data_IF_494036283837
#
_entry.id   IF_494036283837
#
_cell.length_a   1.000
_cell.length_b   1.000
_cell.length_c   1.000
_cell.angle_alpha   90.00
_cell.angle_beta   90.00
_cell.angle_gamma   90.00
#
_symmetry.space_group_name_H-M   'P 1'
#
loop_
_entity.id
_entity.type
_entity.pdbx_description
1 polymer ?
#
# COMPACT_ATOMS: atom_id res chain seq x y z
N UNK A 1 -40.91 -40.36 -17.92
CA UNK A 1 -40.99 -40.04 -16.87
C UNK A 1 -39.77 -39.86 -16.42
N UNK A 2 -38.70 -40.98 -16.17
CA UNK A 2 -36.98 -41.06 -15.64
C UNK A 2 -36.51 -39.87 -15.88
N UNK A 3 -36.70 -39.00 -17.82
CA UNK A 3 -35.82 -38.13 -18.17
C UNK A 3 -36.03 -37.05 -17.22
N UNK A 4 -36.91 -36.68 -17.07
CA UNK A 4 -37.39 -35.11 -16.68
C UNK A 4 -37.14 -35.61 -15.06
N UNK A 5 -37.24 -36.25 -14.18
CA UNK A 5 -36.54 -36.53 -12.97
C UNK A 5 -35.39 -36.11 -12.88
N UNK A 6 -34.18 -37.10 -13.90
CA UNK A 6 -33.27 -36.60 -13.70
C UNK A 6 -32.67 -35.21 -13.96
N UNK A 7 -32.99 -35.02 -14.57
CA UNK A 7 -33.30 -32.99 -14.60
C UNK A 7 -33.29 -32.21 -13.93
N UNK A 8 -34.32 -32.63 -13.33
CA UNK A 8 -34.56 -31.39 -11.50
C UNK A 8 -33.87 -31.82 -10.78
N UNK A 9 -33.32 -32.70 -10.80
CA UNK A 9 -32.25 -33.49 -9.36
C UNK A 9 -30.87 -32.78 -10.34
N UNK A 10 -30.29 -32.53 -11.26
CA UNK A 10 -29.20 -32.15 -11.49
C UNK A 10 -29.14 -30.70 -11.19
N UNK A 11 -30.00 -29.73 -12.00
CA UNK A 11 -30.63 -28.55 -11.58
C UNK A 11 -30.94 -28.17 -9.91
N UNK A 12 -31.23 -29.02 -8.96
CA UNK A 12 -31.44 -28.77 -7.92
C UNK A 12 -29.85 -28.77 -7.26
N UNK A 13 -28.83 -29.35 -7.85
CA UNK A 13 -27.70 -29.69 -7.28
C UNK A 13 -26.74 -28.51 -7.36
N UNK A 14 -27.26 -28.34 -8.85
CA UNK A 14 -26.42 -26.94 -9.44
C UNK A 14 -27.04 -25.76 -8.75
N UNK A 15 -28.13 -25.58 -8.55
CA UNK A 15 -28.77 -24.14 -7.65
C UNK A 15 -28.27 -24.50 -6.28
N UNK A 16 -27.81 -25.74 -5.27
CA UNK A 16 -26.96 -26.05 -4.02
C UNK A 16 -26.10 -25.29 -3.84
N UNK A 17 -24.95 -25.30 -5.34
CA UNK A 17 -23.77 -25.35 -5.48
C UNK A 17 -23.63 -24.15 -5.32
N UNK A 18 -24.30 -23.01 -6.09
CA UNK A 18 -24.54 -21.50 -6.65
C UNK A 18 -24.60 -20.80 -4.85
N UNK A 19 -25.51 -21.60 -4.11
CA UNK A 19 -25.75 -20.70 -2.85
C UNK A 19 -25.18 -21.16 -1.82
N UNK A 20 -23.63 -21.82 -1.87
CA UNK A 20 -22.06 -22.29 -1.13
C UNK A 20 -21.34 -20.90 -1.45
N UNK A 21 -21.65 -20.06 -2.36
CA UNK A 21 -20.30 -19.53 -2.72
C UNK A 21 -20.45 -18.07 -1.69
N UNK A 22 -19.04 -18.25 -0.58
CA UNK A 22 -18.51 -17.52 0.31
C UNK A 22 -18.73 -15.66 -0.27
N UNK A 23 -19.31 -14.75 0.04
CA UNK A 23 -18.97 -13.75 0.03
C UNK A 23 -17.16 -13.21 0.04
N UNK A 24 -16.39 -13.41 -0.18
CA UNK A 24 -15.09 -12.92 0.37
C UNK A 24 -15.42 -11.24 0.23
N UNK A 25 -16.04 -11.00 1.29
CA UNK A 25 -15.29 -9.39 1.67
C UNK A 25 -13.65 -8.88 1.49
N UNK A 26 -13.62 -8.23 0.29
CA UNK A 26 -12.32 -7.61 -0.02
C UNK A 26 -11.32 -7.03 1.21
N UNK A 27 -10.02 -7.55 1.07
CA UNK A 27 -9.11 -7.58 2.19
C UNK A 27 -9.23 -6.66 3.06
N UNK A 28 -9.08 -7.06 4.20
CA UNK A 28 -9.37 -6.69 5.76
C UNK A 28 -8.42 -5.11 5.97
N UNK A 29 -8.56 -4.37 5.26
CA UNK A 29 -7.72 -2.93 6.12
C UNK A 29 -7.42 -2.95 7.23
N UNK A 30 -6.01 -3.30 7.46
CA UNK A 30 -5.18 -2.58 9.10
C UNK A 30 -5.47 -0.87 9.44
N UNK A 31 -6.55 -1.49 10.88
CA UNK A 31 -6.66 -0.08 11.33
C UNK A 31 -5.44 0.47 12.15
N UNK A 32 -5.61 2.05 12.60
CA UNK A 32 -4.58 2.77 12.67
C UNK A 32 -4.08 1.90 14.56
N UNK A 33 -5.43 1.82 15.35
CA UNK A 33 -5.01 1.19 16.26
C UNK A 33 -4.79 -0.17 16.33
N UNK A 34 -4.96 -1.23 16.04
CA UNK A 34 -4.16 -2.40 15.41
C UNK A 34 -2.89 -2.50 15.37
N UNK A 35 -2.49 -1.69 14.15
CA UNK A 35 -0.55 -1.36 13.91
C UNK A 35 -0.45 -0.87 15.28
N UNK A 36 -1.15 0.56 16.17
CA UNK A 36 -0.45 1.08 17.29
C UNK A 36 -0.54 -0.35 18.64
N UNK A 37 -1.28 -0.83 18.58
CA UNK A 37 -1.57 -2.13 19.25
C UNK A 37 0.10 -2.98 19.71
N UNK A 38 0.02 -3.18 18.05
CA UNK A 38 1.61 -4.34 17.68
C UNK A 38 2.76 -3.19 18.20
N UNK A 39 2.87 -2.44 17.34
CA UNK A 39 3.75 -1.46 17.92
C UNK A 39 4.04 -0.42 18.91
N UNK A 40 3.57 -0.78 19.78
CA UNK A 40 3.69 -0.65 21.39
C UNK A 40 4.73 -1.82 21.95
N UNK A 41 5.08 -2.86 21.65
CA UNK A 41 6.26 -3.45 21.75
C UNK A 41 7.63 -3.17 20.99
N UNK A 42 7.55 -2.28 20.26
CA UNK A 42 8.83 -1.75 19.15
C UNK A 42 9.81 -1.58 19.97
N UNK A 43 10.01 -0.61 20.72
CA UNK A 43 11.00 -0.42 22.04
C UNK A 43 11.51 -1.89 22.47
N UNK A 44 10.56 -2.15 22.97
CA UNK A 44 10.51 -3.54 24.62
C UNK A 44 11.16 -4.68 23.87
N UNK A 45 10.98 -4.87 22.89
CA UNK A 45 11.08 -6.42 22.33
C UNK A 45 10.85 -6.34 21.23
N UNK A 46 12.12 -5.44 20.15
CA UNK A 46 11.82 -5.53 18.40
C UNK A 46 12.17 -6.83 18.12
N UNK A 47 12.46 -7.50 18.30
CA UNK A 47 12.40 -8.99 17.67
C UNK A 47 11.37 -9.84 18.09
N UNK A 48 9.75 -9.42 19.12
CA UNK A 48 8.85 -10.17 19.14
C UNK A 48 8.09 -10.22 18.34
N UNK A 49 6.67 -11.27 18.41
CA UNK A 49 5.87 -10.97 16.95
C UNK A 49 5.51 -10.01 16.48
N UNK A 50 4.54 -8.83 18.06
CA UNK A 50 4.20 -7.62 17.29
C UNK A 50 5.22 -6.80 17.06
N UNK A 51 6.53 -6.61 17.08
CA UNK A 51 7.55 -5.60 16.83
C UNK A 51 7.88 -5.93 15.37
N UNK A 52 7.91 -7.40 15.17
CA UNK A 52 8.00 -7.76 14.01
C UNK A 52 6.88 -7.65 12.51
N UNK A 53 5.88 -7.72 13.35
CA UNK A 53 4.27 -7.38 12.97
C UNK A 53 4.65 -6.07 12.11
N UNK A 54 4.50 -5.10 12.94
CA UNK A 54 5.08 -3.59 12.90
C UNK A 54 5.94 -3.37 11.74
N UNK A 55 7.16 -4.04 12.05
CA UNK A 55 8.19 -3.40 11.20
C UNK A 55 8.15 -3.87 9.69
N UNK A 56 7.29 -5.54 9.49
CA UNK A 56 7.16 -5.87 7.96
C UNK A 56 5.92 -5.06 7.68
N UNK A 57 4.48 -4.61 8.21
CA UNK A 57 3.56 -3.84 7.66
C UNK A 57 4.61 -2.89 7.29
N UNK A 58 4.92 -1.63 7.74
CA UNK A 58 5.69 -0.51 7.26
C UNK A 58 6.55 -0.52 6.33
N UNK A 59 7.27 -1.91 6.13
CA UNK A 59 8.44 -2.39 4.90
C UNK A 59 7.29 -2.53 3.67
N UNK A 60 6.49 -3.13 4.00
CA UNK A 60 5.49 -3.82 3.07
C UNK A 60 4.52 -2.63 2.22
N UNK A 61 4.38 -1.15 3.51
CA UNK A 61 4.00 -0.50 2.82
C UNK A 61 4.83 0.51 1.71
N UNK A 62 6.28 0.40 2.35
CA UNK A 62 7.12 1.22 1.71
C UNK A 62 7.52 0.51 0.36
N UNK A 63 7.81 -0.77 0.35
CA UNK A 63 8.49 -1.50 -0.91
C UNK A 63 7.36 -1.89 -1.98
N UNK A 64 6.01 -1.57 -1.63
CA UNK A 64 4.43 -1.16 -2.72
C UNK A 64 4.25 0.11 -2.76
N UNK A 65 5.02 1.31 -2.27
CA UNK A 65 5.17 2.13 -2.50
C UNK A 65 6.14 2.76 -3.57
N UNK A 66 7.47 1.99 -3.63
CA UNK A 66 8.19 1.82 -4.89
C UNK A 66 7.88 1.08 -5.41
N UNK A 67 7.54 -0.01 -5.52
CA UNK A 67 7.12 -0.66 -7.13
C UNK A 67 5.96 -0.25 -7.58
N UNK A 68 5.06 0.93 -7.40
CA UNK A 68 4.05 1.28 -7.81
C UNK A 68 4.41 2.65 -8.41
N UNK A 69 5.34 3.05 -7.87
CA UNK A 69 6.05 4.52 -8.92
C UNK A 69 7.20 3.86 -9.65
N UNK A 70 7.73 2.86 -9.13
CA UNK A 70 9.08 2.70 -10.66
C UNK A 70 7.58 1.51 -11.68
N UNK A 71 6.90 1.14 -11.51
CA UNK A 71 6.13 0.81 -12.66
C UNK A 71 5.17 1.89 -13.29
N UNK A 72 4.67 2.36 -12.76
CA UNK A 72 3.91 3.88 -13.25
C UNK A 72 5.09 4.57 -14.21
N UNK A 73 6.51 4.87 -13.69
CA UNK A 73 7.28 5.48 -14.36
C UNK A 73 7.46 4.81 -15.78
N UNK A 74 7.69 3.61 -15.46
CA UNK A 74 8.73 2.64 -16.51
C UNK A 74 7.58 2.65 -17.79
N UNK A 75 5.77 1.79 -17.43
CA UNK A 75 4.84 2.02 -18.23
C UNK A 75 4.82 3.56 -18.91
N UNK A 76 4.68 4.09 -18.52
CA UNK A 76 4.84 5.90 -19.25
C UNK A 76 6.22 5.84 -19.91
N UNK A 77 7.29 5.75 -19.79
CA UNK A 77 8.61 5.92 -20.57
C UNK A 77 8.94 4.86 -21.51
N UNK A 78 8.06 3.63 -21.42
CA UNK A 78 8.79 2.92 -22.56
C UNK A 78 7.41 2.29 -23.49
N UNK A 79 6.73 2.73 -23.63
CA UNK A 79 5.01 2.37 -24.43
C UNK A 79 6.03 3.61 -25.92
N UNK A 80 5.79 2.46 -27.15
CA UNK A 80 5.67 2.69 -28.24
C UNK A 80 4.63 2.66 -29.23
N UNK A 81 3.96 3.04 -30.09
CA UNK A 81 5.22 3.44 -31.42
C UNK A 81 4.22 4.97 -32.21
N UNK A 82 3.51 5.55 -31.67
CA UNK A 82 2.31 6.12 -31.96
C UNK A 82 1.82 7.04 -30.75
N UNK A 83 3.24 8.12 -30.25
CA UNK A 83 2.90 8.53 -28.73
C UNK A 83 2.19 10.36 -29.41
N UNK A 84 0.63 10.34 -28.43
CA UNK A 84 0.43 11.60 -28.46
C UNK A 84 0.94 12.75 -27.81
N UNK A 85 0.76 13.64 -28.13
CA UNK A 85 1.19 15.04 -27.44
C UNK A 85 0.83 14.75 -25.99
N UNK A 86 0.03 14.33 -25.14
CA UNK A 86 0.06 14.26 -24.22
C UNK A 86 1.02 13.32 -23.44
N UNK A 87 1.53 11.87 -24.39
CA UNK A 87 2.32 11.11 -23.59
C UNK A 87 3.80 11.12 -23.83
N UNK A 88 3.62 12.21 -24.46
CA UNK A 88 5.14 12.90 -25.06
C UNK A 88 5.66 13.57 -23.91
N UNK A 89 4.47 14.32 -23.86
CA UNK A 89 4.71 15.28 -22.65
C UNK A 89 4.94 14.60 -21.23
N UNK A 90 4.29 13.61 -20.64
CA UNK A 90 4.25 12.74 -19.75
C UNK A 90 5.54 12.17 -19.36
N UNK A 91 6.20 11.60 -21.13
CA UNK A 91 7.46 10.96 -20.67
C UNK A 91 8.52 11.40 -20.50
N UNK A 92 8.54 12.85 -21.06
CA UNK A 92 9.36 14.09 -21.00
C UNK A 92 9.46 14.56 -19.59
N UNK A 93 8.18 14.80 -18.99
CA UNK A 93 8.16 15.12 -17.34
C UNK A 93 8.75 13.93 -16.23
N UNK A 94 7.93 12.36 -16.59
CA UNK A 94 7.91 11.37 -15.92
C UNK A 94 9.89 10.81 -15.85
N UNK A 95 10.19 11.14 -17.47
CA UNK A 95 11.54 10.57 -17.56
C UNK A 95 12.40 11.10 -16.60
N UNK A 96 12.24 12.72 -16.19
CA UNK A 96 13.09 13.27 -15.15
C UNK A 96 13.00 12.92 -14.07
N UNK A 97 11.56 12.64 -13.89
CA UNK A 97 11.09 12.29 -12.40
C UNK A 97 12.21 10.92 -11.59
N UNK A 98 12.30 10.06 -12.66
CA UNK A 98 13.59 8.72 -12.40
C UNK A 98 14.86 9.90 -11.76
N UNK A 99 15.10 10.84 -11.80
CA UNK A 99 16.31 11.67 -10.84
C UNK A 99 15.76 11.73 -9.57
N UNK A 100 14.28 11.76 -9.29
CA UNK A 100 14.40 12.43 -7.86
C UNK A 100 13.75 10.88 -6.57
N UNK A 101 14.36 9.52 -7.31
CA UNK A 101 13.78 8.66 -6.49
C UNK A 101 12.36 8.12 -7.11
N UNK A 102 12.38 6.46 -6.47
CA UNK A 102 11.47 5.35 -6.73
C UNK A 102 10.28 5.91 -5.45
N UNK A 103 9.98 6.74 -4.87
CA UNK A 103 8.61 6.72 -4.24
C UNK A 103 8.33 8.57 -4.30
N UNK A 104 9.02 9.44 -5.18
CA UNK A 104 8.68 10.71 -5.66
C UNK A 104 7.24 10.61 -5.77
N UNK A 105 6.33 10.10 -7.27
CA UNK A 105 5.44 10.04 -7.23
C UNK A 105 4.43 9.62 -6.10
N UNK A 106 4.50 8.83 -5.15
CA UNK A 106 3.82 8.47 -3.58
C UNK A 106 4.69 9.82 -3.02
N UNK A 107 4.32 11.05 -3.32
CA UNK A 107 5.02 12.47 -2.51
C UNK A 107 5.69 12.97 -1.34
N UNK A 108 6.70 11.52 -1.10
CA UNK A 108 7.75 11.70 -0.32
C UNK A 108 8.60 10.75 -0.75
N UNK A 109 10.21 11.34 -0.09
CA UNK A 109 11.46 11.39 -0.86
C UNK A 109 12.09 10.35 0.46
N UNK A 110 12.38 9.24 0.26
CA UNK A 110 13.61 8.59 1.22
C UNK A 110 14.80 8.66 0.64
N UNK A 111 15.58 10.37 0.58
CA UNK A 111 16.84 10.30 -0.02
C UNK A 111 17.43 9.55 0.76
N UNK A 112 18.98 9.03 0.25
CA UNK A 112 20.23 8.40 0.38
C UNK A 112 19.73 7.15 1.71
N UNK A 113 20.37 6.08 1.92
CA UNK A 113 19.80 4.75 2.49
C UNK A 113 19.33 4.99 3.41
N UNK A 114 18.15 5.92 4.32
CA UNK A 114 17.51 6.02 5.45
C UNK A 114 17.43 4.15 5.64
N UNK A 115 17.58 3.89 6.79
CA UNK A 115 17.75 2.66 7.58
C UNK A 115 16.60 2.39 8.12
N UNK A 116 15.88 1.51 7.65
CA UNK A 116 13.94 0.93 8.26
C UNK A 116 13.67 1.25 9.00
N UNK A 117 15.11 0.73 10.10
CA UNK A 117 14.56 1.23 11.79
C UNK A 117 14.43 2.74 11.69
N UNK A 118 15.29 3.69 11.61
CA UNK A 118 14.22 5.46 11.79
C UNK A 118 13.25 5.78 11.26
N UNK A 119 12.69 4.61 9.56
CA UNK A 119 11.17 5.64 9.32
C UNK A 119 10.37 4.92 10.39
N UNK A 120 10.26 3.30 11.03
CA UNK A 120 9.85 2.73 11.97
C UNK A 120 9.48 3.40 13.68
N UNK A 121 11.20 3.91 13.55
CA UNK A 121 10.58 4.63 14.97
C UNK A 121 10.13 5.96 14.86
N UNK A 122 10.02 6.99 13.57
CA UNK A 122 9.09 7.75 13.30
C UNK A 122 7.73 7.51 13.63
N UNK A 123 7.51 6.29 12.45
CA UNK A 123 6.06 6.13 12.49
C UNK A 123 5.30 5.59 14.51
N UNK A 124 6.49 5.08 14.71
CA UNK A 124 5.82 4.15 16.19
C UNK A 124 5.87 5.63 17.36
N UNK A 125 6.89 6.58 16.87
CA UNK A 125 6.48 7.93 17.68
C UNK A 125 4.88 8.43 17.46
N UNK A 126 4.92 8.67 16.23
CA UNK A 126 3.50 9.16 15.76
C UNK A 126 2.64 8.74 16.08
N UNK A 127 2.53 7.23 16.44
CA UNK A 127 1.32 6.53 16.66
C UNK A 127 1.33 6.90 18.45
N UNK A 128 2.05 7.07 19.51
CA UNK A 128 2.02 7.16 20.20
C UNK A 128 2.05 8.11 20.74
N UNK A 129 1.95 9.15 20.09
CA UNK A 129 2.02 10.47 20.35
C UNK A 129 0.00 11.17 19.86
N UNK A 130 -0.62 10.30 19.13
CA UNK A 130 -2.12 10.65 19.09
C UNK A 130 -2.94 9.73 19.79
N UNK A 131 -2.84 10.47 20.63
CA UNK A 131 -3.95 10.04 22.22
C UNK A 131 -5.18 9.89 22.26
N UNK A 132 -6.08 10.12 20.73
CA UNK A 132 -7.42 10.14 20.08
C UNK A 132 -6.82 10.69 18.36
N UNK A 133 -7.19 9.72 17.50
CA UNK A 133 -6.96 9.25 16.32
C UNK A 133 -8.65 10.06 15.73
N UNK A 134 -9.33 11.23 15.74
CA UNK A 134 -9.87 11.72 15.22
C UNK A 134 -9.77 11.44 13.65
N UNK A 135 -8.89 10.97 12.64
CA UNK A 135 -8.27 10.68 11.40
C UNK A 135 -6.77 10.49 11.86
N UNK A 136 -6.36 9.56 11.20
CA UNK A 136 -7.20 8.65 9.85
C UNK A 136 -7.57 7.16 10.80
N UNK A 137 -8.40 6.58 10.33
CA UNK A 137 -9.01 5.10 10.66
C UNK A 137 -7.58 4.02 10.16
N UNK A 138 -7.55 4.06 9.56
CA UNK A 138 -6.35 3.12 8.55
C UNK A 138 -5.09 3.08 8.70
N UNK A 139 -4.16 2.50 9.21
CA UNK A 139 -3.12 2.08 9.00
C UNK A 139 -1.85 2.80 8.22
N UNK A 140 -2.19 2.17 6.80
CA UNK A 140 -2.12 2.95 5.35
C UNK A 140 -2.33 4.13 5.47
N UNK A 141 -2.95 5.14 5.77
CA UNK A 141 -3.21 6.68 5.85
C UNK A 141 -2.02 7.26 7.14
N UNK A 142 -2.40 6.78 7.73
CA UNK A 142 -1.02 7.16 9.31
C UNK A 142 0.37 6.91 8.58
N UNK A 143 0.53 5.30 7.88
CA UNK A 143 1.93 5.61 7.38
C UNK A 143 2.28 6.61 6.44
N UNK A 144 1.64 7.28 5.20
CA UNK A 144 1.34 7.65 3.95
C UNK A 144 1.94 9.22 4.87
N UNK A 145 0.91 9.78 5.94
CA UNK A 145 0.86 10.63 6.38
C UNK A 145 1.95 11.57 7.13
N UNK A 146 2.87 10.22 8.13
CA UNK A 146 3.75 10.13 8.65
C UNK A 146 5.03 10.14 7.36
N UNK A 147 4.94 9.90 6.78
CA UNK A 147 6.02 9.68 4.90
C UNK A 147 6.37 10.76 5.04
N UNK A 148 5.18 11.70 4.19
CA UNK A 148 4.93 12.97 3.75
C UNK A 148 5.37 13.93 4.51
N UNK A 149 5.43 14.25 5.80
CA UNK A 149 5.32 14.71 6.85
C UNK A 149 7.03 14.59 7.38
N UNK A 150 7.13 13.71 7.47
CA UNK A 150 8.90 13.67 7.98
C UNK A 150 9.96 13.38 6.50
N UNK A 151 9.64 12.89 5.50
CA UNK A 151 10.33 12.99 4.28
C UNK A 151 9.88 13.34 2.87
N UNK A 152 9.36 15.10 3.14
CA UNK A 152 9.32 15.43 1.84
C UNK A 152 10.21 15.49 0.95
N UNK A 153 9.43 15.55 -0.62
CA UNK A 153 10.31 15.29 -1.65
C UNK A 153 10.83 17.29 -1.71
N UNK A 154 12.27 17.29 -1.66
CA UNK A 154 12.48 18.78 -2.60
C UNK A 154 11.65 19.56 -3.30
N UNK A 155 11.34 20.30 -3.75
CA UNK A 155 10.43 20.92 -5.01
C UNK A 155 11.75 22.07 -5.11
N UNK A 156 12.41 21.39 -6.40
CA UNK A 156 12.86 22.47 -7.07
C UNK A 156 11.72 22.91 -8.28
N UNK A 157 11.41 24.45 -7.90
CA UNK A 157 10.43 25.01 -9.13
C UNK A 157 11.26 24.67 -10.45
N UNK A 158 10.29 23.80 -11.04
CA UNK A 158 10.66 23.62 -12.57
C UNK A 158 10.56 25.09 -13.45
#
# INVERSE_FOLDING_TARGET
MKQSLLGVSLLSLLLFLLLSSTTVSAVESLTTEELAAHCSHYEKDPQGVDAVFCIRYIQGFIDGAVATDELVVSNIVTGKEKETFSERAARTRLGKLRLYGSTYVADFCLNDPVKLNQVVTKIVTELATRKQLKEPPLARDLVYHTLVTNYPCEKKRL
#
